data_IF_882421333330
#
_entry.id   IF_882421333330
#
_cell.length_a   1.000
_cell.length_b   1.000
_cell.length_c   1.000
_cell.angle_alpha   90.00
_cell.angle_beta   90.00
_cell.angle_gamma   90.00
#
_symmetry.space_group_name_H-M   'P 1'
#
loop_
_entity.id
_entity.type
_entity.pdbx_description
1 polymer ?
#
# COMPACT_ATOMS: atom_id res chain seq x y z
N UNK A 1 6.78 -4.08 16.09
CA UNK A 1 7.02 -5.16 15.23
C UNK A 1 7.29 -6.42 15.73
N UNK A 2 6.95 -7.71 15.24
CA UNK A 2 7.15 -8.88 15.61
C UNK A 2 8.81 -9.26 15.07
N UNK A 3 9.63 -9.53 16.74
CA UNK A 3 11.20 -9.84 16.75
C UNK A 3 11.14 -11.09 16.30
N UNK A 4 10.02 -12.29 16.14
CA UNK A 4 10.21 -13.28 15.66
C UNK A 4 10.15 -13.15 14.56
N UNK A 5 9.27 -12.67 13.79
CA UNK A 5 9.07 -12.86 11.92
C UNK A 5 10.28 -12.01 11.41
N UNK A 6 10.77 -10.96 12.44
CA UNK A 6 11.77 -10.46 11.47
C UNK A 6 13.04 -11.28 11.44
N UNK A 7 13.27 -11.95 12.82
CA UNK A 7 14.94 -12.83 12.80
C UNK A 7 14.63 -13.84 11.46
N UNK A 8 12.95 -14.38 10.84
CA UNK A 8 12.49 -15.09 10.26
C UNK A 8 12.77 -15.18 8.64
N UNK A 9 12.53 -13.60 8.36
CA UNK A 9 12.57 -12.80 7.42
C UNK A 9 14.02 -12.28 6.75
N UNK A 10 15.06 -12.12 7.95
CA UNK A 10 16.31 -11.75 8.11
C UNK A 10 16.96 -13.27 7.41
N UNK A 11 16.47 -14.03 7.61
CA UNK A 11 17.27 -15.79 7.60
C UNK A 11 17.15 -16.03 5.37
N UNK A 12 16.04 -15.39 5.08
CA UNK A 12 15.59 -15.92 3.78
C UNK A 12 16.36 -15.44 3.06
N UNK A 13 17.17 -16.88 2.37
CA UNK A 13 17.68 -17.02 1.27
C UNK A 13 17.42 -16.49 -0.03
N UNK A 14 17.88 -15.51 -0.88
CA UNK A 14 17.06 -15.32 -2.11
C UNK A 14 17.21 -16.49 -3.21
N UNK A 15 18.40 -17.27 -3.31
CA UNK A 15 18.81 -18.31 -4.33
C UNK A 15 17.61 -19.39 -3.65
N UNK A 16 16.65 -19.96 -2.65
CA UNK A 16 16.01 -20.55 -2.68
C UNK A 16 14.35 -19.70 -3.13
N UNK A 17 14.37 -18.98 -3.58
CA UNK A 17 13.30 -18.41 -4.19
C UNK A 17 12.86 -17.99 -5.45
N UNK A 18 12.63 -19.41 -5.85
CA UNK A 18 11.74 -19.30 -7.68
C UNK A 18 10.62 -19.45 -7.80
N UNK A 19 10.10 -18.44 -8.26
CA UNK A 19 8.79 -18.56 -8.59
C UNK A 19 8.55 -18.76 -10.01
N UNK A 20 8.05 -20.05 -9.93
CA UNK A 20 7.37 -20.35 -11.55
C UNK A 20 6.60 -19.65 -12.29
N UNK A 21 6.49 -19.58 -13.60
CA UNK A 21 5.25 -18.89 -14.01
C UNK A 21 4.39 -19.68 -14.84
N UNK A 22 3.63 -19.38 -15.70
CA UNK A 22 3.08 -20.73 -16.38
C UNK A 22 4.26 -21.04 -17.55
N UNK A 23 4.06 -22.43 -18.05
CA UNK A 23 4.71 -23.21 -18.62
C UNK A 23 6.59 -22.89 -18.10
N UNK A 24 7.67 -23.32 -18.79
CA UNK A 24 9.12 -23.44 -18.07
C UNK A 24 9.63 -21.98 -17.90
N UNK A 25 9.18 -20.57 -17.98
CA UNK A 25 9.33 -19.96 -17.70
C UNK A 25 9.48 -19.33 -16.18
N UNK A 26 10.46 -19.21 -15.35
CA UNK A 26 10.60 -18.67 -13.75
C UNK A 26 10.87 -17.38 -13.67
N UNK A 27 10.92 -16.86 -12.49
CA UNK A 27 11.62 -15.74 -11.97
C UNK A 27 12.46 -16.30 -11.34
N UNK A 28 14.00 -16.04 -11.33
CA UNK A 28 15.03 -16.39 -10.38
C UNK A 28 15.63 -15.04 -9.32
N UNK A 29 15.10 -15.27 -8.67
CA UNK A 29 15.54 -14.36 -7.07
C UNK A 29 17.21 -14.61 -6.71
N UNK A 30 17.78 -15.41 -7.03
CA UNK A 30 19.48 -15.57 -6.51
C UNK A 30 20.49 -14.52 -6.56
N UNK A 31 19.97 -13.84 -7.25
CA UNK A 31 21.04 -12.87 -7.22
C UNK A 31 20.29 -11.28 -6.73
N UNK A 32 18.95 -11.83 -5.78
CA UNK A 32 18.78 -10.48 -5.09
C UNK A 32 19.27 -10.29 -3.25
N UNK A 33 19.11 -9.23 -2.93
CA UNK A 33 19.64 -8.84 -1.36
C UNK A 33 18.42 -8.28 -0.75
N UNK A 34 18.63 -8.98 0.55
CA UNK A 34 17.70 -8.39 1.47
C UNK A 34 18.19 -7.28 2.57
N UNK A 35 17.66 -6.63 2.74
CA UNK A 35 18.34 -5.20 3.21
C UNK A 35 17.10 -5.03 4.32
N UNK A 36 17.73 -4.56 5.63
CA UNK A 36 17.01 -3.82 6.25
C UNK A 36 17.17 -2.37 6.54
N UNK A 37 15.70 -2.06 6.37
CA UNK A 37 15.52 -0.41 6.21
C UNK A 37 15.55 0.27 8.16
N UNK A 38 15.57 1.22 8.06
CA UNK A 38 15.52 2.05 9.65
C UNK A 38 14.24 2.59 9.55
N UNK A 39 13.60 2.42 10.80
CA UNK A 39 12.43 2.83 10.94
C UNK A 39 12.45 4.45 10.39
N UNK A 40 11.56 4.31 9.19
CA UNK A 40 11.35 6.05 9.03
C UNK A 40 11.23 7.10 9.63
N UNK A 41 10.19 6.99 10.88
CA UNK A 41 9.76 7.71 11.64
C UNK A 41 10.40 7.91 12.26
N UNK A 42 11.13 9.81 12.42
CA UNK A 42 11.87 10.31 13.72
C UNK A 42 11.28 10.58 14.92
N UNK A 43 11.70 10.37 16.19
CA UNK A 43 11.62 11.37 17.09
C UNK A 43 10.78 12.36 16.79
N UNK A 44 9.51 12.80 17.53
CA UNK A 44 8.52 13.81 17.44
C UNK A 44 8.37 14.06 16.15
N UNK A 45 8.26 13.69 15.26
CA UNK A 45 8.01 13.56 13.72
C UNK A 45 6.41 13.46 13.67
N UNK A 46 5.53 14.51 12.86
CA UNK A 46 3.99 14.62 13.04
C UNK A 46 3.73 14.03 11.66
N UNK A 47 4.59 14.43 11.02
CA UNK A 47 4.02 14.18 9.56
C UNK A 47 5.29 13.74 8.52
N UNK A 48 4.61 13.11 6.99
CA UNK A 48 5.11 11.94 6.45
C UNK A 48 4.80 12.25 4.89
N UNK A 49 5.75 12.67 4.34
CA UNK A 49 5.66 13.20 2.88
C UNK A 49 5.60 11.82 2.13
N UNK A 50 4.66 11.23 1.53
CA UNK A 50 4.80 9.46 1.23
C UNK A 50 4.60 9.31 -0.48
N UNK A 51 5.13 8.57 -0.86
CA UNK A 51 4.65 8.27 -2.38
C UNK A 51 4.28 6.57 -2.09
N UNK A 52 2.91 6.54 -2.91
CA UNK A 52 2.61 5.03 -3.06
C UNK A 52 3.23 3.99 -3.48
N UNK A 53 4.24 3.12 -3.04
CA UNK A 53 4.68 2.12 -3.77
C UNK A 53 3.96 0.77 -4.68
N UNK A 54 2.69 0.95 -4.03
CA UNK A 54 1.56 0.25 -4.40
C UNK A 54 0.54 0.67 -5.04
N UNK A 55 -0.45 0.39 -5.52
CA UNK A 55 -1.57 1.23 -5.63
C UNK A 55 -2.53 1.07 -4.73
N UNK A 56 -3.31 2.22 -3.72
CA UNK A 56 -4.36 2.47 -3.00
C UNK A 56 -5.61 2.02 -3.36
N UNK A 57 -6.23 0.82 -2.86
CA UNK A 57 -7.59 0.73 -2.76
C UNK A 57 -8.06 0.86 -2.03
N UNK A 58 -9.28 1.06 -2.52
CA UNK A 58 -10.82 1.56 -1.65
C UNK A 58 -11.75 1.28 -2.41
N UNK A 59 -12.99 0.51 -1.37
CA UNK A 59 -13.83 0.17 -1.83
C UNK A 59 -15.22 1.42 -1.88
N UNK A 60 -15.22 1.33 -2.80
CA UNK A 60 -16.80 2.42 -3.37
C UNK A 60 -17.91 1.72 -2.48
N UNK A 61 -18.04 2.28 -1.59
CA UNK A 61 -19.84 1.82 -0.27
C UNK A 61 -21.03 2.66 -1.44
N UNK A 62 -21.05 3.47 -2.19
CA UNK A 62 -21.85 3.99 -2.65
C UNK A 62 -22.99 2.30 -3.28
N UNK A 63 -22.48 1.58 -3.78
CA UNK A 63 -23.06 0.26 -4.55
C UNK A 63 -23.29 -0.50 -3.83
N UNK A 64 -24.31 -1.25 -2.92
CA UNK A 64 -24.93 -2.30 -2.43
C UNK A 64 -24.68 -3.24 -2.89
N UNK A 65 -24.72 -3.90 -4.51
CA UNK A 65 -25.32 -4.90 -5.20
C UNK A 65 -23.52 -5.47 -5.63
N UNK A 66 -22.63 -4.59 -5.86
CA UNK A 66 -21.49 -5.03 -6.64
C UNK A 66 -20.43 -4.69 -5.95
N UNK A 67 -19.56 -5.40 -5.91
CA UNK A 67 -17.57 -4.79 -5.37
C UNK A 67 -17.19 -3.91 -6.15
N UNK A 68 -17.35 -2.61 -6.36
CA UNK A 68 -17.00 -1.58 -6.67
C UNK A 68 -15.68 -0.86 -6.52
N UNK A 69 -14.51 0.05 -7.16
CA UNK A 69 -13.16 0.16 -6.17
C UNK A 69 -13.77 1.77 -6.77
N UNK A 70 -13.06 2.65 -5.88
CA UNK A 70 -12.93 3.61 -6.62
C UNK A 70 -11.73 4.28 -7.27
N UNK A 71 -12.17 4.84 -8.39
CA UNK A 71 -10.70 5.08 -9.40
C UNK A 71 -10.19 6.48 -9.14
N UNK A 72 -10.62 7.21 -8.68
CA UNK A 72 -9.97 8.82 -8.31
C UNK A 72 -10.40 8.93 -6.86
N UNK A 73 -9.21 9.56 -6.50
CA UNK A 73 -9.23 10.47 -4.73
C UNK A 73 -9.94 11.02 -4.52
N UNK A 74 -9.81 12.37 -5.70
CA UNK A 74 -11.06 13.39 -5.96
C UNK A 74 -12.17 12.69 -5.28
N UNK A 75 -13.03 11.35 -5.62
CA UNK A 75 -14.56 11.47 -5.90
C UNK A 75 -14.42 10.89 -4.02
N UNK A 76 -13.05 10.59 -3.49
CA UNK A 76 -13.16 9.86 -1.79
C UNK A 76 -13.51 11.50 -0.83
N UNK A 77 -12.32 12.16 -1.89
CA UNK A 77 -12.58 13.49 -0.95
C UNK A 77 -12.31 13.86 0.38
N UNK A 78 -12.80 14.34 1.75
CA UNK A 78 -12.54 14.46 3.02
C UNK A 78 -12.78 13.42 3.99
N UNK A 79 -13.19 12.30 3.18
CA UNK A 79 -13.78 11.02 3.84
C UNK A 79 -12.75 10.14 3.62
N UNK A 80 -11.66 10.37 2.93
CA UNK A 80 -10.08 9.38 2.94
C UNK A 80 -9.60 9.21 4.03
N UNK A 81 -9.40 10.18 5.10
CA UNK A 81 -8.60 9.97 6.40
C UNK A 81 -9.77 8.59 7.40
N UNK A 82 -11.12 9.44 7.17
CA UNK A 82 -11.85 8.38 8.01
C UNK A 82 -11.67 6.58 7.49
N UNK A 83 -11.96 6.22 5.96
CA UNK A 83 -11.93 5.10 5.56
C UNK A 83 -10.36 4.51 6.06
N UNK A 84 -9.12 5.28 5.99
CA UNK A 84 -7.93 4.48 6.14
C UNK A 84 -8.30 4.33 7.90
N UNK A 85 -8.78 5.48 8.27
CA UNK A 85 -8.27 5.13 10.37
C UNK A 85 -9.27 4.21 10.64
N UNK A 86 -10.58 3.67 9.95
CA UNK A 86 -11.21 2.90 10.62
C UNK A 86 -10.30 1.32 10.10
N UNK A 87 -9.85 1.34 9.24
CA UNK A 87 -9.39 0.27 9.01
C UNK A 87 -7.92 -0.13 9.67
N UNK A 88 -7.23 1.10 9.82
CA UNK A 88 -5.94 0.58 10.83
C UNK A 88 -5.95 0.53 11.84
N UNK A 89 -7.46 1.33 12.75
CA UNK A 89 -7.72 0.97 14.10
C UNK A 89 -8.72 -0.16 14.16
N UNK A 90 -9.10 -0.98 13.07
CA UNK A 90 -9.06 -2.33 13.27
C UNK A 90 -7.84 -2.90 13.45
N UNK A 91 -7.05 -3.04 12.98
CA UNK A 91 -5.78 -3.67 12.65
C UNK A 91 -5.14 -3.55 14.29
N UNK A 92 -5.14 -2.30 14.74
CA UNK A 92 -4.63 -2.13 15.87
C UNK A 92 -4.98 -2.38 16.98
N UNK A 93 -6.18 -2.65 17.24
CA UNK A 93 -7.41 -2.62 18.13
C UNK A 93 -7.53 -1.66 19.03
N UNK A 94 -7.13 -0.38 18.50
CA UNK A 94 -7.28 0.88 19.42
C UNK A 94 -7.51 2.04 18.48
N UNK A 95 -7.93 3.39 18.56
CA UNK A 95 -8.24 3.94 17.65
C UNK A 95 -7.34 5.33 17.30
N UNK A 96 -7.19 5.01 15.67
CA UNK A 96 -6.01 5.69 14.91
C UNK A 96 -6.54 6.67 14.09
N UNK A 97 -5.57 7.98 14.09
CA UNK A 97 -6.28 9.12 13.89
C UNK A 97 -5.17 9.91 12.77
N UNK A 98 -5.17 9.34 11.65
CA UNK A 98 -4.44 10.37 10.84
C UNK A 98 -4.97 11.26 9.77
N UNK A 99 -4.66 12.16 9.82
CA UNK A 99 -5.07 12.78 8.23
C UNK A 99 -4.29 12.66 7.27
N UNK A 100 -5.07 12.37 6.01
CA UNK A 100 -4.02 12.05 4.85
C UNK A 100 -4.45 13.03 3.26
N UNK A 101 -3.66 13.76 3.20
CA UNK A 101 -3.64 14.92 2.19
C UNK A 101 -3.06 14.55 0.75
N UNK A 102 -3.56 14.04 0.14
CA UNK A 102 -3.24 13.34 -1.54
C UNK A 102 -2.64 14.86 -2.10
N UNK A 103 -1.90 15.28 -2.81
CA UNK A 103 -1.17 15.96 -3.49
C UNK A 103 -2.37 16.55 -4.53
N UNK A 104 -2.70 17.87 -4.69
CA UNK A 104 -4.14 18.42 -5.25
C UNK A 104 -3.50 19.07 -7.04
N UNK A 105 -1.91 19.13 -6.72
CA UNK A 105 -1.34 19.15 -8.11
C UNK A 105 -1.44 18.07 -8.94
N UNK A 106 -0.65 17.17 -8.46
CA UNK A 106 -0.66 15.90 -9.16
C UNK A 106 -1.86 15.25 -9.46
N UNK A 107 -3.23 15.53 -8.70
CA UNK A 107 -4.44 14.85 -8.66
C UNK A 107 -5.32 15.58 -10.23
N UNK A 108 -4.91 17.16 -10.26
CA UNK A 108 -5.25 18.09 -11.40
C UNK A 108 -5.00 17.16 -12.69
N UNK A 109 -2.91 17.32 -12.37
CA UNK A 109 -2.55 16.96 -13.46
C UNK A 109 -2.77 15.62 -13.86
N UNK A 110 -2.81 14.58 -13.16
CA UNK A 110 -3.31 13.19 -13.40
C UNK A 110 -4.77 12.93 -13.20
N UNK A 111 -5.32 13.45 -13.91
CA UNK A 111 -6.99 12.88 -13.36
C UNK A 111 -7.13 11.66 -13.76
N UNK A 112 -6.48 10.57 -14.48
CA UNK A 112 -6.58 9.27 -14.79
C UNK A 112 -5.61 8.58 -13.96
N UNK A 113 -5.11 8.77 -12.23
CA UNK A 113 -4.43 8.29 -11.80
C UNK A 113 -4.64 6.55 -11.22
N UNK A 114 -5.66 5.92 -11.70
CA UNK A 114 -5.50 4.58 -11.34
C UNK A 114 -5.35 4.14 -12.50
N UNK A 115 -5.22 2.59 -12.08
CA UNK A 115 -4.06 1.48 -12.59
C UNK A 115 -4.94 0.61 -12.10
N UNK A 116 -4.86 -0.44 -13.28
CA UNK A 116 -5.82 -1.50 -13.12
C UNK A 116 -4.87 -3.26 -12.81
N UNK A 117 -5.06 -3.61 -11.69
CA UNK A 117 -3.97 -4.96 -11.37
C UNK A 117 -4.69 -5.89 -11.30
N UNK A 118 -4.21 -6.93 -12.53
CA UNK A 118 -4.41 -8.36 -12.34
C UNK A 118 -4.28 -9.22 -11.09
N UNK A 119 -5.28 -9.82 -10.78
CA UNK A 119 -4.70 -10.61 -9.27
C UNK A 119 -4.66 -12.37 -9.70
N UNK A 120 -5.32 -12.62 -10.27
CA UNK A 120 -5.19 -14.18 -11.03
C UNK A 120 -6.27 -14.57 -11.86
N UNK A 121 -6.07 -15.02 -12.63
CA UNK A 121 -6.92 -16.37 -13.47
C UNK A 121 -7.86 -17.10 -13.01
N UNK A 122 -8.88 -17.41 -12.61
CA UNK A 122 -10.07 -18.50 -12.25
C UNK A 122 -9.88 -19.24 -13.55
N UNK A 123 -10.73 -20.62 -13.07
CA UNK A 123 -10.02 -21.77 -13.56
C UNK A 123 -11.19 -21.77 -14.92
N UNK A 124 -12.69 -20.99 -15.06
CA UNK A 124 -12.94 -20.92 -16.12
C UNK A 124 -12.26 -19.76 -17.09
N UNK A 125 -10.96 -19.46 -16.72
CA UNK A 125 -10.51 -18.31 -17.55
C UNK A 125 -10.51 -17.09 -17.37
N UNK A 126 -11.34 -16.86 -16.66
CA UNK A 126 -11.72 -15.14 -16.50
C UNK A 126 -10.43 -14.89 -15.79
N UNK A 127 -10.84 -13.41 -15.31
CA UNK A 127 -9.50 -13.11 -14.92
C UNK A 127 -10.28 -11.96 -13.60
N UNK A 128 -9.97 -12.14 -12.38
CA UNK A 128 -10.10 -11.12 -11.44
C UNK A 128 -8.92 -9.82 -11.43
N UNK A 129 -9.18 -8.40 -11.22
CA UNK A 129 -8.61 -7.32 -11.29
C UNK A 129 -9.28 -6.66 -9.67
N UNK A 130 -8.45 -5.89 -9.54
CA UNK A 130 -8.78 -4.46 -8.40
C UNK A 130 -8.24 -3.39 -9.21
N UNK A 131 -8.73 -2.37 -9.25
CA UNK A 131 -8.40 -0.80 -9.51
C UNK A 131 -8.13 -0.24 -8.50
N UNK A 132 -6.74 0.19 -8.29
CA UNK A 132 -5.95 0.74 -7.41
C UNK A 132 -5.83 2.38 -7.41
N UNK A 133 -5.12 3.18 -7.02
CA UNK A 133 -5.02 4.58 -7.41
C UNK A 133 -3.49 4.68 -6.86
N UNK A 134 -2.76 5.52 -7.40
CA UNK A 134 -1.50 5.85 -6.93
C UNK A 134 -1.51 7.63 -7.44
N UNK A 135 -0.89 8.26 -5.80
CA UNK A 135 -0.67 9.87 -5.82
C UNK A 135 0.79 9.76 -4.46
N UNK A 136 1.17 10.92 -5.08
CA UNK A 136 1.90 11.34 -3.62
C UNK A 136 0.54 11.73 -2.69
N UNK A 137 0.96 11.72 -1.34
CA UNK A 137 0.31 11.79 -0.58
C UNK A 137 0.96 12.47 0.90
N UNK A 138 0.63 13.25 1.69
CA UNK A 138 1.02 13.69 3.70
C UNK A 138 0.27 13.47 3.98
N UNK A 139 0.96 12.19 5.37
CA UNK A 139 -0.05 11.89 6.56
C UNK A 139 0.35 12.61 7.50
N UNK A 140 -0.57 12.96 8.40
CA UNK A 140 -0.22 13.76 9.14
C UNK A 140 -1.18 13.06 10.44
N UNK A 141 0.02 12.87 12.06
CA UNK A 141 -0.92 12.37 13.04
C UNK A 141 0.36 11.78 13.85
N UNK A 142 0.14 11.01 15.54
CA UNK A 142 0.96 10.75 16.37
C UNK A 142 2.20 9.79 15.65
N UNK A 143 3.52 9.77 16.15
CA UNK A 143 4.54 8.81 15.79
C UNK A 143 3.76 7.45 15.58
N UNK A 144 3.00 6.94 16.81
CA UNK A 144 2.80 5.29 16.61
C UNK A 144 1.32 5.28 15.22
N UNK A 145 0.95 6.06 14.80
CA UNK A 145 0.23 5.92 13.70
C UNK A 145 0.76 6.36 12.85
N UNK A 146 1.88 6.87 12.25
CA UNK A 146 2.59 7.33 11.06
C UNK A 146 3.30 6.00 10.92
N UNK A 147 3.73 5.42 12.01
CA UNK A 147 4.37 4.06 12.06
C UNK A 147 3.76 3.14 11.53
N UNK A 148 2.57 2.61 12.38
CA UNK A 148 1.46 1.56 11.95
C UNK A 148 0.74 1.72 10.58
N UNK A 149 0.53 2.70 9.72
CA UNK A 149 0.48 3.31 8.57
C UNK A 149 1.43 3.04 7.47
N UNK A 150 2.82 2.89 7.86
CA UNK A 150 4.51 3.02 7.49
C UNK A 150 4.48 1.30 7.06
N UNK A 151 3.94 0.19 8.68
CA UNK A 151 4.65 -0.66 8.17
C UNK A 151 3.00 -2.22 8.14
N UNK A 152 1.48 -1.57 7.94
CA UNK A 152 0.75 -1.81 7.82
C UNK A 152 0.35 -1.96 6.40
N UNK A 153 0.72 -0.55 5.71
CA UNK A 153 0.33 -0.06 4.61
C UNK A 153 -1.45 0.51 5.15
N UNK A 154 -1.45 1.47 3.53
CA UNK A 154 -2.96 1.79 4.22
C UNK A 154 -3.95 1.29 2.66
N UNK A 155 -5.48 1.43 3.36
CA UNK A 155 -5.90 0.93 2.73
C UNK A 155 -7.25 -0.90 2.19
N UNK A 156 -6.86 -1.21 1.57
CA UNK A 156 -7.78 -2.37 1.32
C UNK A 156 -6.65 -3.24 0.71
N UNK A 157 -6.83 -4.67 1.24
CA UNK A 157 -5.68 -5.64 0.44
C UNK A 157 -4.68 -5.01 0.65
N UNK A 158 -4.22 -4.85 1.85
CA UNK A 158 -2.70 -4.21 1.99
C UNK A 158 -1.88 -6.14 2.41
N UNK A 159 -2.80 -6.72 2.46
CA UNK A 159 -1.94 -8.07 3.11
C UNK A 159 -1.88 -9.02 1.38
N UNK A 160 -2.13 -8.16 0.16
CA UNK A 160 -1.92 -8.61 -1.08
C UNK A 160 -0.98 -7.55 -1.96
N UNK A 161 -0.60 -6.84 -1.07
CA UNK A 161 1.07 -6.56 -1.64
C UNK A 161 0.38 -4.93 -1.95
N UNK A 162 -0.58 -4.67 -1.36
CA UNK A 162 -1.22 -3.09 -2.04
C UNK A 162 -1.27 -1.75 -0.98
N UNK A 163 -1.28 -0.35 -1.35
CA UNK A 163 -1.01 0.05 -0.47
C UNK A 163 0.03 0.73 0.74
N UNK A 164 1.36 -0.11 -0.01
CA UNK A 164 2.65 0.06 0.36
C UNK A 164 2.98 1.56 0.35
N UNK A 165 3.49 2.30 1.24
CA UNK A 165 3.95 3.03 1.14
C UNK A 165 5.83 3.85 1.09
N UNK A 166 6.42 4.73 0.55
CA UNK A 166 8.15 5.14 0.35
C UNK A 166 7.90 6.44 0.81
N UNK A 167 9.26 6.79 1.14
CA UNK A 167 9.25 8.35 1.57
C UNK A 167 9.44 9.12 0.16
N UNK A 168 8.85 10.52 0.24
CA UNK A 168 8.98 11.22 -0.93
C UNK A 168 10.53 11.26 -1.73
N UNK A 169 11.20 11.83 -0.02
CA UNK A 169 12.95 12.08 -0.15
C UNK A 169 13.72 11.24 -0.70
N UNK A 170 13.46 9.54 -1.09
CA UNK A 170 13.92 8.65 -1.39
C UNK A 170 13.68 8.65 -3.09
N UNK A 171 12.71 9.45 -3.89
CA UNK A 171 12.82 9.53 -5.51
C UNK A 171 11.99 8.52 -5.85
N UNK A 172 11.31 8.96 -6.98
CA UNK A 172 10.99 8.19 -8.26
C UNK A 172 11.99 7.83 -8.95
N UNK A 173 12.67 6.68 -8.68
CA UNK A 173 13.28 6.17 -9.95
C UNK A 173 14.47 5.43 -9.87
N UNK A 174 14.54 4.10 -8.19
CA UNK A 174 15.65 3.63 -8.01
C UNK A 174 15.47 2.48 -8.80
#
# INVERSE_FOLDING_TARGET
ADAGLARVLSRLDPAQLVKRRWGEAGVNFSAAQVQIEPDPILPQQTQLACLMLSPLVLRDRRSDKEKRWHRNLQDVGEQLSDVINRKLSFVAGRTVQLQLYPDPLYLRANPRHSVLVSLKTLRDGRKSFVIGMQAPLVLEGSEDDLRLAWYAGIGEKTRSGFGCLGLVEQGVGR
#
